data_IF_085354297180
#
_entry.id   IF_085354297180
#
_cell.length_a   1.000
_cell.length_b   1.000
_cell.length_c   1.000
_cell.angle_alpha   90.00
_cell.angle_beta   90.00
_cell.angle_gamma   90.00
#
_symmetry.space_group_name_H-M   'P 1'
#
loop_
_entity.id
_entity.type
_entity.pdbx_description
1 polymer ?
#
# COMPACT_ATOMS: atom_id res chain seq x y z
N UNK A 1 -29.36 14.62 10.44
CA UNK A 1 -27.85 15.19 10.97
C UNK A 1 -26.78 14.29 10.90
N UNK A 2 -25.68 14.99 10.42
CA UNK A 2 -24.52 14.20 9.49
C UNK A 2 -23.72 13.54 11.06
N UNK A 3 -23.27 12.42 11.38
CA UNK A 3 -22.99 12.26 12.47
C UNK A 3 -21.51 12.93 12.17
N UNK A 4 -21.00 12.46 13.14
CA UNK A 4 -19.07 13.70 13.74
C UNK A 4 -18.46 12.04 13.36
N UNK A 5 -18.44 11.23 12.60
CA UNK A 5 -18.75 9.58 12.85
C UNK A 5 -17.98 9.95 10.92
N UNK A 6 -19.52 9.99 10.55
CA UNK A 6 -19.12 10.54 8.81
C UNK A 6 -18.87 11.48 8.41
N UNK A 7 -18.29 12.73 8.89
CA UNK A 7 -17.83 13.91 8.82
C UNK A 7 -16.45 13.70 8.74
N UNK A 8 -15.87 13.08 9.70
CA UNK A 8 -14.49 12.30 9.74
C UNK A 8 -14.04 11.56 8.80
N UNK A 9 -15.23 10.58 8.22
CA UNK A 9 -14.89 9.37 6.73
C UNK A 9 -14.94 10.24 5.25
N UNK A 10 -15.82 11.73 5.79
CA UNK A 10 -15.68 12.28 4.66
C UNK A 10 -14.56 12.96 4.10
N UNK A 11 -13.69 13.72 5.65
CA UNK A 11 -12.78 14.11 5.00
C UNK A 11 -11.49 13.55 4.84
N UNK A 12 -11.71 12.47 5.55
CA UNK A 12 -10.67 11.07 5.03
C UNK A 12 -10.75 10.92 3.61
N UNK A 13 -11.29 10.55 3.05
CA UNK A 13 -11.88 10.55 1.46
C UNK A 13 -10.93 11.62 0.53
N UNK A 14 -11.65 12.50 0.97
CA UNK A 14 -11.34 14.09 0.88
C UNK A 14 -10.01 14.41 0.47
N UNK A 15 -8.92 14.13 1.71
CA UNK A 15 -7.53 13.51 1.58
C UNK A 15 -6.71 12.92 0.63
N UNK A 16 -7.21 11.62 0.75
CA UNK A 16 -6.84 10.26 -0.24
C UNK A 16 -7.08 11.38 -1.29
N UNK A 17 -7.92 11.66 -1.78
CA UNK A 17 -7.96 11.96 -3.44
C UNK A 17 -7.30 13.53 -3.60
N UNK A 18 -7.12 14.46 -2.45
CA UNK A 18 -5.94 15.19 -2.50
C UNK A 18 -4.49 14.58 -3.25
N UNK A 19 -4.35 13.98 -1.84
CA UNK A 19 -2.94 13.07 -1.98
C UNK A 19 -2.48 12.43 -3.24
N UNK A 20 -3.77 12.12 -3.79
CA UNK A 20 -3.38 11.20 -5.23
C UNK A 20 -3.54 12.43 -6.36
N UNK A 21 -4.61 13.08 -6.16
CA UNK A 21 -4.05 13.92 -7.13
C UNK A 21 -2.69 15.07 -6.95
N UNK A 22 -2.08 14.78 -5.97
CA UNK A 22 -0.49 15.66 -6.23
C UNK A 22 0.15 14.93 -6.74
N UNK A 23 -0.16 13.42 -6.99
CA UNK A 23 0.80 11.70 -7.09
C UNK A 23 0.72 11.99 -8.56
N UNK A 24 -0.37 12.70 -9.10
CA UNK A 24 -1.07 12.35 -10.65
C UNK A 24 -0.11 12.08 -11.61
N UNK A 25 0.62 13.59 -11.92
CA UNK A 25 2.04 13.40 -12.78
C UNK A 25 3.30 12.80 -12.75
N UNK A 26 3.71 12.94 -11.67
CA UNK A 26 4.75 11.43 -11.30
C UNK A 26 4.11 10.15 -11.59
N UNK A 27 3.15 9.67 -11.33
CA UNK A 27 2.64 8.44 -11.97
C UNK A 27 2.33 8.27 -12.89
N UNK A 28 2.00 9.27 -13.95
CA UNK A 28 1.74 9.44 -15.47
C UNK A 28 3.12 9.47 -15.70
N UNK A 29 4.07 10.05 -15.86
CA UNK A 29 5.32 10.16 -15.77
C UNK A 29 5.84 8.81 -15.87
N UNK A 30 5.68 8.04 -15.12
CA UNK A 30 6.02 6.47 -13.95
C UNK A 30 5.50 5.82 -15.70
N UNK A 31 4.55 5.93 -15.53
CA UNK A 31 3.21 4.54 -16.13
C UNK A 31 4.10 5.07 -17.65
N UNK A 32 4.27 6.49 -18.15
CA UNK A 32 4.24 6.45 -19.85
C UNK A 32 5.96 6.32 -20.13
N UNK A 33 6.82 6.23 -19.35
CA UNK A 33 8.29 5.93 -19.32
C UNK A 33 8.15 4.29 -19.52
N UNK A 34 7.29 3.39 -19.07
CA UNK A 34 7.31 1.91 -18.74
C UNK A 34 6.29 1.77 -19.89
N UNK A 35 5.42 2.13 -20.34
CA UNK A 35 4.48 1.97 -21.91
C UNK A 35 5.75 2.61 -22.87
N UNK A 36 6.55 3.14 -23.37
CA UNK A 36 7.58 3.61 -24.08
C UNK A 36 8.54 2.67 -24.21
N UNK A 37 8.99 1.84 -22.95
CA UNK A 37 10.33 1.08 -22.96
C UNK A 37 9.54 -0.16 -23.63
N UNK A 38 8.48 -0.43 -22.92
CA UNK A 38 7.43 -1.68 -24.16
C UNK A 38 7.38 -1.55 -24.78
N UNK A 39 6.69 -0.77 -25.78
CA UNK A 39 5.99 -0.09 -27.16
C UNK A 39 7.41 -0.38 -27.72
N UNK A 40 8.66 0.46 -27.49
CA UNK A 40 9.96 0.24 -28.52
C UNK A 40 10.57 -1.03 -28.40
N UNK A 41 10.71 -1.55 -27.32
CA UNK A 41 11.34 -3.10 -27.28
C UNK A 41 10.50 -4.16 -28.53
N UNK A 42 8.66 -3.27 -28.45
CA UNK A 42 7.97 -4.02 -29.66
C UNK A 42 8.01 -4.04 -30.51
N UNK A 43 8.70 -2.47 -31.47
CA UNK A 43 9.18 -2.13 -32.46
C UNK A 43 9.88 -1.88 -33.18
N UNK A 44 11.34 -1.69 -32.51
CA UNK A 44 12.59 -2.06 -33.14
C UNK A 44 13.33 -3.60 -33.64
N UNK A 45 12.44 -5.14 -33.10
CA UNK A 45 12.76 -5.76 -34.10
C UNK A 45 11.75 -6.13 -35.18
N UNK A 46 10.91 -5.34 -35.63
CA UNK A 46 10.54 -4.97 -37.04
C UNK A 46 11.40 -4.88 -38.17
N UNK A 47 12.76 -4.07 -38.06
CA UNK A 47 13.60 -4.26 -38.42
C UNK A 47 15.19 -4.74 -37.94
N UNK A 48 15.13 -5.57 -38.46
CA UNK A 48 17.04 -6.33 -38.10
C UNK A 48 18.04 -5.96 -38.61
N UNK A 49 18.53 -4.85 -37.81
CA UNK A 49 19.85 -3.94 -38.03
C UNK A 49 20.94 -4.31 -37.03
N UNK A 50 22.04 -4.19 -37.02
CA UNK A 50 23.09 -4.45 -36.84
C UNK A 50 23.37 -3.69 -35.46
N UNK A 51 22.76 -2.76 -34.98
CA UNK A 51 23.15 -2.46 -33.97
C UNK A 51 22.61 -2.59 -32.29
N UNK A 52 22.55 -3.76 -32.56
CA UNK A 52 22.40 -4.00 -30.72
C UNK A 52 22.96 -3.64 -29.78
N UNK A 53 24.11 -3.36 -29.91
CA UNK A 53 24.89 -2.52 -29.24
C UNK A 53 23.81 -1.42 -28.87
N UNK A 54 23.49 -0.57 -29.52
CA UNK A 54 22.66 0.99 -29.93
C UNK A 54 21.61 0.67 -28.93
N UNK A 55 20.90 -0.43 -29.62
CA UNK A 55 19.39 -0.96 -28.61
C UNK A 55 19.85 -1.69 -27.06
N UNK A 56 21.22 -2.06 -26.97
CA UNK A 56 21.18 -2.26 -25.65
C UNK A 56 21.49 -0.51 -24.51
N UNK A 57 21.99 -0.36 -25.08
CA UNK A 57 22.50 0.96 -24.64
C UNK A 57 21.22 2.33 -24.37
N UNK A 58 20.74 2.00 -25.09
CA UNK A 58 18.79 2.67 -25.10
C UNK A 58 17.78 2.10 -23.97
N UNK A 59 18.16 1.09 -24.35
CA UNK A 59 17.14 0.25 -22.72
C UNK A 59 17.80 0.37 -21.30
N UNK A 60 19.14 1.17 -21.25
CA UNK A 60 19.74 1.21 -20.54
C UNK A 60 19.51 2.45 -19.65
N UNK A 61 19.59 2.99 -20.49
CA UNK A 61 19.55 4.75 -20.65
C UNK A 61 17.97 4.95 -20.16
N UNK A 62 17.33 4.05 -20.53
CA UNK A 62 15.63 3.91 -20.09
C UNK A 62 15.51 3.27 -18.63
N UNK A 63 16.05 2.39 -18.66
CA UNK A 63 16.06 1.92 -17.43
C UNK A 63 16.52 2.70 -16.33
N UNK A 64 17.11 3.46 -16.49
CA UNK A 64 18.04 4.42 -15.79
C UNK A 64 16.96 5.48 -15.39
N UNK A 65 16.16 5.53 -16.35
CA UNK A 65 15.24 6.86 -16.60
C UNK A 65 14.45 6.28 -15.32
N UNK A 66 13.49 5.32 -15.61
CA UNK A 66 12.36 4.72 -14.67
C UNK A 66 12.57 4.63 -13.27
N UNK A 67 13.79 4.11 -13.11
CA UNK A 67 14.41 4.47 -11.87
C UNK A 67 14.40 5.41 -11.03
N UNK A 68 14.95 6.41 -11.46
CA UNK A 68 14.49 7.91 -11.09
C UNK A 68 13.12 8.23 -11.12
N UNK A 69 12.11 7.69 -11.51
CA UNK A 69 10.56 8.10 -11.86
C UNK A 69 10.22 7.74 -10.67
N UNK A 70 10.82 6.05 -10.19
CA UNK A 70 10.31 5.72 -9.26
C UNK A 70 10.68 6.36 -7.61
N UNK A 71 11.85 6.75 -7.81
CA UNK A 71 12.35 7.71 -6.81
C UNK A 71 11.61 9.41 -6.67
N UNK A 72 11.30 9.63 -7.91
CA UNK A 72 9.84 10.90 -7.81
C UNK A 72 8.85 10.55 -7.13
N UNK A 73 8.12 9.57 -7.63
CA UNK A 73 6.65 9.08 -7.08
C UNK A 73 7.23 9.02 -5.03
N UNK A 74 8.08 8.66 -4.88
CA UNK A 74 8.71 8.43 -3.44
C UNK A 74 8.46 10.04 -2.76
N UNK A 75 9.15 10.84 -3.75
CA UNK A 75 9.37 12.25 -3.24
C UNK A 75 7.88 12.55 -3.03
N UNK A 76 7.20 12.66 -4.08
CA UNK A 76 6.08 13.39 -4.04
C UNK A 76 5.29 12.83 -3.17
N UNK A 77 5.24 11.21 -2.85
CA UNK A 77 4.39 11.19 -1.77
C UNK A 77 4.61 11.47 -0.55
N UNK A 78 6.45 11.82 -0.11
CA UNK A 78 6.76 12.58 1.12
C UNK A 78 6.30 13.77 1.44
N UNK A 79 6.25 14.35 0.34
CA UNK A 79 5.74 16.16 0.68
C UNK A 79 4.99 15.83 0.59
N UNK A 80 3.43 15.25 0.41
CA UNK A 80 2.37 15.17 0.44
C UNK A 80 1.48 14.74 1.87
N UNK A 81 2.10 13.78 1.85
CA UNK A 81 1.62 12.70 3.19
C UNK A 81 1.68 12.75 5.00
N UNK A 82 2.97 14.39 4.44
CA UNK A 82 3.26 15.10 5.82
C UNK A 82 1.78 15.99 6.37
N UNK A 83 1.23 16.61 4.84
CA UNK A 83 0.62 17.70 5.18
C UNK A 83 -0.89 17.13 5.75
N UNK A 84 -1.08 16.15 4.90
CA UNK A 84 -2.29 15.05 4.88
C UNK A 84 -2.51 14.63 6.49
N UNK A 85 -1.69 14.28 7.18
CA UNK A 85 -1.29 13.13 8.57
C UNK A 85 -1.62 14.43 9.37
N UNK A 86 -0.95 15.65 9.12
CA UNK A 86 -1.20 16.61 10.32
C UNK A 86 -2.49 17.37 9.87
N UNK A 87 -3.20 17.23 8.57
CA UNK A 87 -4.65 17.76 8.77
C UNK A 87 -5.39 16.73 9.63
N UNK A 88 -5.46 15.64 9.12
CA UNK A 88 -6.49 14.80 9.63
C UNK A 88 -5.85 14.78 11.18
N UNK A 89 -4.59 14.62 11.75
CA UNK A 89 -4.28 14.77 12.95
C UNK A 89 -5.03 16.11 13.56
N UNK A 90 -4.83 17.05 13.34
CA UNK A 90 -5.78 18.09 13.94
C UNK A 90 -7.50 17.91 14.40
N UNK A 91 -7.76 17.36 13.09
CA UNK A 91 -9.22 17.46 12.68
C UNK A 91 -9.45 16.07 13.77
N UNK A 92 -9.00 15.07 13.94
CA UNK A 92 -9.53 14.00 14.61
C UNK A 92 -9.39 14.21 16.41
N UNK A 93 -8.71 15.18 16.44
CA UNK A 93 -8.28 16.00 17.70
C UNK A 93 -9.59 16.98 18.04
N UNK A 94 -9.49 18.08 17.14
CA UNK A 94 -10.77 18.70 17.29
C UNK A 94 -12.31 18.03 17.75
N UNK A 95 -12.56 17.07 16.85
CA UNK A 95 -13.87 15.85 17.31
C UNK A 95 -13.43 15.70 18.60
N UNK A 96 -12.67 15.04 18.65
CA UNK A 96 -12.52 14.67 20.41
C UNK A 96 -12.38 15.38 21.11
N UNK A 97 -12.31 16.90 21.09
CA UNK A 97 -12.10 17.94 21.67
C UNK A 97 -13.40 18.08 22.14
N UNK A 98 -13.88 18.43 20.79
CA UNK A 98 -15.82 18.49 20.96
C UNK A 98 -16.53 18.01 22.04
N UNK A 99 -16.41 16.32 21.20
CA UNK A 99 -16.86 15.67 22.37
C UNK A 99 -16.92 15.34 23.77
N UNK A 100 -15.48 15.58 24.19
CA UNK A 100 -15.22 16.28 25.79
C UNK A 100 -16.05 16.89 26.37
N UNK A 101 -15.23 18.41 25.09
CA UNK A 101 -16.28 19.45 26.00
C UNK A 101 -17.93 19.62 25.62
N UNK A 102 -18.64 19.11 25.16
CA UNK A 102 -19.80 18.77 25.33
C UNK A 102 -20.49 17.93 26.10
N UNK A 103 -19.44 17.43 26.93
CA UNK A 103 -19.82 16.58 28.14
C UNK A 103 -19.12 17.18 29.54
N UNK A 104 -19.57 18.15 28.84
CA UNK A 104 -18.85 19.56 30.64
C UNK A 104 -17.20 19.32 31.14
N UNK A 105 -16.57 18.37 30.28
CA UNK A 105 -15.01 18.24 30.81
C UNK A 105 -14.49 19.50 30.06
N UNK A 106 -13.35 20.03 31.16
CA UNK A 106 -12.53 20.65 30.24
C UNK A 106 -11.40 20.41 29.59
N UNK A 107 -11.12 20.38 28.27
CA UNK A 107 -9.64 20.20 27.99
C UNK A 107 -8.88 21.26 28.06
N UNK A 108 -7.62 21.17 28.47
CA UNK A 108 -6.27 21.93 28.50
C UNK A 108 -6.21 22.42 26.91
N UNK A 109 -5.97 23.29 26.01
CA UNK A 109 -5.75 23.57 25.07
C UNK A 109 -4.35 23.70 25.31
N UNK A 110 -3.49 22.50 24.79
CA UNK A 110 -1.72 22.42 24.77
C UNK A 110 -1.93 22.39 23.16
N UNK A 111 -0.34 22.37 22.72
CA UNK A 111 0.06 22.29 21.16
C UNK A 111 -0.20 20.73 20.88
N UNK A 112 0.06 20.56 19.83
CA UNK A 112 0.34 19.33 19.32
C UNK A 112 1.27 18.80 19.48
N UNK A 113 1.17 17.16 19.53
CA UNK A 113 2.11 16.00 19.91
C UNK A 113 3.05 15.96 18.90
N UNK A 114 4.09 17.04 18.27
CA UNK A 114 4.77 16.90 17.25
C UNK A 114 5.64 15.75 17.30
N UNK A 115 5.63 14.67 18.04
CA UNK A 115 6.29 13.33 18.40
C UNK A 115 5.62 12.75 17.58
N UNK A 116 4.31 12.36 18.26
CA UNK A 116 3.56 11.11 17.43
C UNK A 116 3.04 11.20 15.98
N UNK A 117 3.02 12.36 15.64
CA UNK A 117 2.75 12.67 14.35
C UNK A 117 3.84 12.36 13.67
N UNK A 118 5.46 13.10 13.97
CA UNK A 118 6.43 12.58 13.07
C UNK A 118 6.46 11.30 13.38
N UNK A 119 6.47 9.91 14.15
CA UNK A 119 6.25 9.15 14.01
C UNK A 119 5.47 8.33 12.70
N UNK A 120 3.91 8.90 12.92
CA UNK A 120 3.32 8.79 12.17
C UNK A 120 3.62 8.87 10.51
N UNK A 121 4.40 9.65 10.41
CA UNK A 121 5.00 10.60 9.02
C UNK A 121 5.95 9.30 8.69
N UNK A 122 6.91 9.41 9.57
CA UNK A 122 7.91 8.67 8.82
C UNK A 122 7.80 7.18 8.95
N UNK A 123 6.85 6.53 10.09
CA UNK A 123 5.83 5.38 9.43
C UNK A 123 5.98 4.81 7.95
N UNK A 124 4.49 5.90 7.38
CA UNK A 124 4.27 5.94 6.39
C UNK A 124 5.27 5.89 5.07
N UNK A 125 6.44 6.86 5.47
CA UNK A 125 7.07 7.37 4.75
C UNK A 125 8.31 5.99 4.58
N UNK A 126 8.33 5.33 5.52
CA UNK A 126 9.22 4.37 5.15
C UNK A 126 8.55 2.80 4.54
N UNK A 127 7.27 2.24 4.82
CA UNK A 127 6.31 1.75 4.27
C UNK A 127 6.43 1.72 2.92
N UNK A 128 6.46 2.73 2.21
CA UNK A 128 6.28 3.24 0.57
C UNK A 128 7.81 3.16 0.04
N UNK A 129 8.76 3.84 1.25
CA UNK A 129 10.10 3.72 0.50
C UNK A 129 10.08 2.33 0.48
N UNK A 130 10.08 1.06 1.24
CA UNK A 130 10.49 0.07 0.90
C UNK A 130 9.52 -0.89 -0.06
N UNK A 131 8.40 -0.12 -0.28
CA UNK A 131 7.35 -0.80 -1.23
C UNK A 131 8.06 -0.40 -2.82
N UNK A 132 8.75 0.84 -2.94
CA UNK A 132 9.44 1.47 -4.29
C UNK A 132 10.76 0.69 -4.08
N UNK A 133 11.51 0.22 -3.16
CA UNK A 133 12.66 -0.29 -3.27
C UNK A 133 12.33 -2.19 -3.63
N UNK A 134 11.60 -2.29 -3.54
CA UNK A 134 11.40 -4.06 -3.91
C UNK A 134 10.89 -3.62 -5.65
N UNK A 135 9.84 -2.76 -5.74
CA UNK A 135 9.30 -2.48 -7.63
C UNK A 135 10.81 -2.04 -8.16
N UNK A 136 11.88 -1.57 -7.70
CA UNK A 136 13.07 -1.21 -8.10
C UNK A 136 13.80 -2.85 -8.62
N UNK A 137 13.67 -3.76 -7.36
CA UNK A 137 14.54 -4.78 -7.63
C UNK A 137 13.63 -6.06 -8.59
N UNK A 138 12.06 -5.92 -8.67
CA UNK A 138 11.57 -6.37 -9.50
C UNK A 138 11.51 -5.85 -10.91
N UNK A 139 11.88 -4.64 -11.40
CA UNK A 139 11.81 -3.95 -12.58
C UNK A 139 13.37 -4.02 -13.08
N UNK A 140 14.48 -4.51 -12.28
CA UNK A 140 15.82 -4.91 -12.83
C UNK A 140 15.70 -5.96 -12.90
N UNK A 141 14.93 -7.21 -12.31
CA UNK A 141 14.91 -8.16 -12.61
C UNK A 141 14.15 -8.83 -14.12
N UNK A 142 13.13 -7.69 -14.27
CA UNK A 142 12.67 -7.83 -15.42
C UNK A 142 14.02 -7.39 -16.41
N UNK A 143 14.36 -6.03 -16.58
CA UNK A 143 15.08 -5.70 -17.25
C UNK A 143 16.59 -6.29 -17.87
N UNK A 144 17.12 -7.06 -16.36
CA UNK A 144 18.15 -8.31 -17.04
C UNK A 144 17.48 -9.36 -17.77
N UNK A 145 16.12 -10.02 -17.61
CA UNK A 145 15.76 -11.42 -18.18
C UNK A 145 15.52 -10.63 -19.88
N UNK A 146 14.91 -9.90 -20.07
CA UNK A 146 15.10 -9.11 -21.56
C UNK A 146 16.07 -8.62 -22.23
N UNK A 147 16.82 -8.12 -21.63
CA UNK A 147 18.24 -8.35 -21.86
C UNK A 147 18.89 -9.32 -22.19
N UNK A 148 18.64 -10.56 -21.46
CA UNK A 148 19.27 -11.91 -22.02
C UNK A 148 18.61 -12.32 -23.27
N UNK A 149 17.54 -12.63 -23.28
CA UNK A 149 16.32 -12.86 -24.20
C UNK A 149 16.99 -11.90 -25.31
N UNK A 150 16.97 -10.74 -25.46
CA UNK A 150 17.76 -9.72 -26.76
C UNK A 150 18.99 -10.12 -27.11
N UNK A 151 19.79 -10.82 -25.93
CA UNK A 151 21.48 -11.73 -26.72
C UNK A 151 21.27 -12.48 -27.11
N UNK A 152 20.00 -13.78 -26.90
CA UNK A 152 19.38 -15.26 -27.04
C UNK A 152 19.25 -14.68 -28.74
N UNK A 153 18.18 -13.76 -29.43
CA UNK A 153 17.85 -13.48 -30.58
C UNK A 153 19.43 -13.13 -30.99
N UNK A 154 20.50 -12.48 -30.77
CA UNK A 154 21.16 -12.10 -31.75
C UNK A 154 21.81 -13.81 -31.90
N UNK A 155 22.35 -14.23 -30.93
CA UNK A 155 22.68 -16.01 -31.02
C UNK A 155 22.01 -16.74 -32.13
N UNK A 156 20.51 -16.73 -32.28
CA UNK A 156 19.81 -16.98 -33.60
C UNK A 156 20.03 -16.63 -34.84
N UNK A 157 19.89 -15.16 -34.97
CA UNK A 157 20.35 -14.80 -35.78
C UNK A 157 21.93 -14.55 -36.30
N UNK A 158 22.96 -15.18 -35.60
CA UNK A 158 24.43 -15.59 -35.68
C UNK A 158 24.07 -17.06 -36.37
N UNK A 159 23.04 -18.00 -35.69
CA UNK A 159 23.26 -19.36 -36.22
C UNK A 159 21.70 -19.26 -37.37
N UNK A 160 21.32 -18.42 -37.51
CA UNK A 160 20.28 -18.58 -38.61
C UNK A 160 21.39 -18.17 -40.46
N UNK A 161 22.37 -17.04 -39.89
CA UNK A 161 23.11 -16.22 -40.83
C UNK A 161 24.20 -18.18 -41.13
N UNK A 162 24.86 -18.71 -40.13
CA UNK A 162 25.76 -20.00 -40.46
C UNK A 162 24.64 -20.73 -40.77
N UNK A 163 23.52 -21.22 -40.75
CA UNK A 163 23.23 -21.97 -41.76
C UNK A 163 22.30 -21.51 -43.01
N UNK A 164 22.06 -19.96 -43.43
CA UNK A 164 22.04 -19.76 -44.84
C UNK A 164 23.66 -19.96 -45.85
N UNK A 165 24.91 -19.43 -44.87
CA UNK A 165 26.15 -19.79 -45.75
C UNK A 165 26.23 -21.50 -45.56
N UNK A 166 25.91 -22.42 -45.19
CA UNK A 166 26.32 -23.57 -45.25
C UNK A 166 25.09 -24.70 -46.24
N UNK A 167 24.09 -23.51 -46.80
CA UNK A 167 22.74 -24.00 -47.43
C UNK A 167 23.37 -23.53 -48.95
N UNK A 168 24.14 -23.32 -49.73
CA UNK A 168 24.46 -23.68 -50.90
C UNK A 168 23.88 -22.77 -51.99
N UNK A 169 22.72 -22.28 -52.11
CA UNK A 169 22.32 -21.53 -52.64
C UNK A 169 21.53 -20.31 -52.03
N UNK A 170 21.69 -19.00 -52.25
CA UNK A 170 21.03 -17.96 -52.28
C UNK A 170 19.13 -18.13 -51.90
N UNK A 171 18.79 -18.90 -53.44
CA UNK A 171 17.17 -18.99 -53.11
C UNK A 171 16.98 -19.99 -52.11
N UNK A 172 17.35 -20.84 -51.56
CA UNK A 172 17.35 -22.62 -50.95
C UNK A 172 17.15 -21.28 -49.31
N UNK A 173 18.54 -20.48 -48.89
CA UNK A 173 18.54 -19.80 -48.23
C UNK A 173 17.66 -18.77 -47.61
N UNK A 174 17.05 -18.07 -48.89
CA UNK A 174 16.28 -16.94 -48.54
C UNK A 174 14.80 -17.47 -48.24
N UNK A 175 14.62 -18.90 -48.56
CA UNK A 175 13.45 -19.64 -48.52
C UNK A 175 12.89 -20.11 -47.02
N UNK A 176 14.29 -20.65 -46.77
CA UNK A 176 14.66 -21.09 -45.62
C UNK A 176 14.42 -20.28 -44.05
N UNK A 177 15.35 -18.45 -44.58
CA UNK A 177 15.25 -17.48 -43.60
C UNK A 177 13.84 -17.58 -43.64
N UNK A 178 12.94 -17.05 -44.87
CA UNK A 178 11.44 -16.52 -45.15
C UNK A 178 10.66 -17.51 -43.99
N UNK A 179 10.87 -19.04 -44.24
CA UNK A 179 10.07 -19.89 -43.37
C UNK A 179 10.59 -20.14 -41.99
N UNK A 180 11.66 -19.37 -41.70
CA UNK A 180 12.12 -19.36 -40.28
C UNK A 180 11.09 -18.03 -39.78
N UNK A 181 11.28 -17.00 -40.26
CA UNK A 181 10.69 -15.74 -39.93
C UNK A 181 9.31 -15.83 -39.93
N UNK A 182 8.63 -16.79 -41.03
CA UNK A 182 7.24 -16.62 -41.06
C UNK A 182 6.41 -17.26 -39.97
N UNK A 183 7.71 -18.39 -39.84
CA UNK A 183 6.99 -20.12 -38.94
C UNK A 183 7.06 -19.00 -37.58
N UNK A 184 8.14 -18.45 -36.87
CA UNK A 184 8.36 -17.10 -35.69
C UNK A 184 7.71 -16.19 -35.76
N UNK A 185 6.79 -15.73 -36.80
CA UNK A 185 5.32 -14.94 -36.63
C UNK A 185 6.32 -13.43 -35.87
N UNK A 186 7.63 -12.97 -36.18
CA UNK A 186 7.83 -12.06 -35.97
C UNK A 186 7.15 -10.42 -36.08
N UNK A 187 6.27 -10.46 -36.75
CA UNK A 187 5.51 -9.42 -36.72
C UNK A 187 4.62 -8.84 -35.39
N UNK A 188 5.00 -10.12 -34.35
CA UNK A 188 4.35 -9.44 -33.15
C UNK A 188 4.98 -9.48 -32.11
N UNK A 189 5.67 -8.57 -31.27
CA UNK A 189 6.56 -7.69 -30.50
C UNK A 189 7.55 -8.39 -29.44
N UNK A 190 8.52 -8.57 -29.84
CA UNK A 190 9.42 -9.74 -28.92
C UNK A 190 9.38 -9.41 -27.26
N UNK A 191 8.84 -8.29 -26.57
CA UNK A 191 8.19 -8.38 -25.46
C UNK A 191 6.77 -9.30 -25.11
N UNK A 192 5.92 -9.30 -26.04
CA UNK A 192 5.07 -10.26 -26.56
C UNK A 192 5.01 -11.39 -26.55
N UNK A 193 6.40 -12.35 -27.33
CA UNK A 193 6.92 -13.55 -27.31
C UNK A 193 7.37 -13.88 -26.05
N UNK A 194 8.92 -12.74 -25.77
CA UNK A 194 9.52 -12.97 -24.84
C UNK A 194 8.85 -13.38 -23.14
N UNK A 195 7.62 -12.96 -23.16
CA UNK A 195 6.62 -12.34 -22.52
C UNK A 195 5.39 -13.27 -22.04
N UNK A 196 5.15 -13.59 -23.68
CA UNK A 196 4.15 -14.90 -23.43
C UNK A 196 3.70 -15.10 -24.99
N UNK A 197 4.88 -16.47 -25.32
CA UNK A 197 5.16 -16.75 -26.94
C UNK A 197 3.46 -17.81 -26.86
N UNK A 198 2.95 -17.21 -27.61
CA UNK A 198 1.45 -17.95 -27.66
C UNK A 198 1.62 -19.31 -28.40
N UNK A 199 2.85 -19.63 -29.22
CA UNK A 199 3.51 -20.66 -30.19
C UNK A 199 4.17 -21.55 -29.68
N UNK A 200 4.26 -22.98 -29.39
CA UNK A 200 4.65 -24.11 -28.72
C UNK A 200 6.14 -23.87 -28.84
N UNK A 201 6.82 -23.47 -30.05
CA UNK A 201 7.96 -23.67 -30.50
C UNK A 201 8.77 -22.27 -30.06
N UNK A 202 8.55 -21.05 -30.09
CA UNK A 202 8.46 -20.30 -29.53
C UNK A 202 8.75 -20.43 -27.63
N UNK A 203 7.90 -20.81 -27.02
CA UNK A 203 7.81 -21.05 -25.72
C UNK A 203 9.17 -22.08 -25.17
N UNK A 204 9.06 -23.23 -26.02
CA UNK A 204 10.35 -24.03 -25.54
C UNK A 204 11.71 -23.39 -26.17
N UNK A 205 11.65 -22.90 -27.25
CA UNK A 205 12.87 -21.91 -27.71
C UNK A 205 13.30 -21.18 -25.89
N UNK A 206 12.61 -20.13 -25.58
CA UNK A 206 13.15 -19.43 -24.75
C UNK A 206 13.58 -20.12 -23.28
N UNK A 207 12.54 -21.14 -23.14
CA UNK A 207 12.62 -21.93 -21.80
C UNK A 207 13.78 -22.93 -22.09
N UNK A 208 14.73 -23.37 -22.82
CA UNK A 208 15.81 -24.03 -23.11
C UNK A 208 16.71 -22.77 -23.03
N UNK A 209 16.61 -21.55 -24.16
CA UNK A 209 17.88 -20.57 -23.73
C UNK A 209 17.66 -19.86 -22.14
N UNK A 210 16.89 -19.48 -21.38
CA UNK A 210 16.68 -18.83 -20.32
C UNK A 210 16.60 -19.83 -19.14
N UNK A 211 16.30 -20.87 -19.22
CA UNK A 211 15.86 -21.99 -18.38
C UNK A 211 14.36 -22.09 -17.71
N UNK A 212 13.54 -22.94 -17.56
CA UNK A 212 12.52 -23.12 -17.76
C UNK A 212 11.74 -22.03 -15.98
N UNK A 213 12.51 -21.77 -14.95
CA UNK A 213 12.33 -20.75 -14.07
C UNK A 213 12.43 -19.46 -13.99
N UNK A 214 13.23 -18.93 -15.02
CA UNK A 214 13.75 -17.72 -15.58
C UNK A 214 12.50 -16.83 -16.56
N UNK A 215 12.59 -18.10 -17.51
CA UNK A 215 11.05 -18.12 -18.48
C UNK A 215 10.19 -17.55 -17.67
N UNK A 216 9.47 -18.10 -16.50
CA UNK A 216 7.92 -18.72 -16.13
C UNK A 216 8.02 -17.31 -15.32
N UNK A 217 9.08 -16.66 -14.67
CA UNK A 217 9.10 -15.58 -14.03
C UNK A 217 9.37 -14.63 -14.89
N UNK A 218 10.10 -14.15 -15.78
CA UNK A 218 9.66 -13.29 -16.81
C UNK A 218 8.19 -13.10 -17.31
N UNK A 219 7.37 -14.54 -17.84
CA UNK A 219 6.33 -14.53 -18.05
C UNK A 219 4.72 -13.76 -17.15
N UNK A 220 5.83 -14.14 -15.71
CA UNK A 220 4.50 -13.86 -14.90
C UNK A 220 5.04 -11.59 -14.28
N UNK A 221 6.28 -11.69 -14.56
CA UNK A 221 6.42 -9.99 -14.38
C UNK A 221 5.80 -9.81 -15.41
N UNK A 222 6.13 -10.09 -16.74
CA UNK A 222 5.15 -9.13 -17.71
C UNK A 222 3.50 -9.42 -17.64
N UNK A 223 3.20 -10.63 -17.16
CA UNK A 223 1.38 -10.05 -16.97
C UNK A 223 1.36 -8.85 -16.03
N UNK A 224 2.53 -9.23 -14.91
CA UNK A 224 1.49 -7.81 -13.59
C UNK A 224 2.29 -6.24 -14.90
N UNK A 225 2.91 -5.92 -15.26
CA UNK A 225 3.26 -4.75 -15.80
C UNK A 225 2.49 -4.47 -16.64
N UNK A 226 1.91 -5.27 -18.06
CA UNK A 226 0.72 -5.56 -18.26
C UNK A 226 -0.70 -4.79 -17.69
N UNK A 227 -0.34 -5.42 -16.48
CA UNK A 227 -2.15 -5.16 -15.75
C UNK A 227 -1.55 -3.46 -15.02
N UNK A 228 -0.67 -2.97 -15.01
CA UNK A 228 -0.57 -1.81 -14.85
C UNK A 228 0.08 -1.63 -13.19
N UNK A 229 0.62 -3.18 -12.79
CA UNK A 229 1.05 -3.53 -11.15
C UNK A 229 1.97 -3.17 -10.94
N UNK A 230 2.69 -2.02 -11.06
CA UNK A 230 4.35 -1.73 -11.01
C UNK A 230 5.19 -1.74 -9.58
N UNK A 231 3.96 -1.58 -8.50
CA UNK A 231 4.52 -1.75 -7.36
C UNK A 231 4.37 -3.56 -6.68
N UNK A 232 5.03 -3.53 -6.55
CA UNK A 232 5.65 -4.92 -5.75
C UNK A 232 5.80 -4.91 -3.99
N UNK A 233 4.94 -5.72 -3.29
CA UNK A 233 5.67 -5.72 -1.82
C UNK A 233 5.56 -7.32 -1.75
N UNK A 234 6.01 -7.42 -0.55
CA UNK A 234 5.98 -8.87 -0.07
C UNK A 234 5.01 -9.26 1.13
N UNK A 235 4.01 -9.90 1.04
CA UNK A 235 3.48 -10.52 2.06
C UNK A 235 4.08 -10.78 3.62
N UNK A 236 3.18 -11.65 4.29
CA UNK A 236 3.91 -11.93 5.70
C UNK A 236 4.52 -13.49 5.22
N UNK A 237 3.82 -14.46 3.82
CA UNK A 237 4.76 -15.21 3.75
C UNK A 237 6.02 -15.20 2.97
N UNK A 238 6.64 -13.77 2.03
CA UNK A 238 7.26 -13.77 1.60
C UNK A 238 7.25 -13.52 0.14
N UNK A 239 5.46 -13.84 0.16
CA UNK A 239 5.45 -13.97 -1.39
C UNK A 239 4.98 -12.39 -1.99
N UNK A 240 5.01 -12.12 -3.51
CA UNK A 240 4.95 -10.76 -4.02
C UNK A 240 3.70 -10.41 -4.62
N UNK A 241 3.14 -9.63 -3.69
CA UNK A 241 1.68 -9.05 -3.99
C UNK A 241 2.10 -7.70 -4.79
N UNK A 242 1.57 -7.77 -5.56
CA UNK A 242 1.18 -6.41 -6.71
C UNK A 242 0.22 -5.51 -7.31
N UNK A 243 0.67 -4.16 -6.61
CA UNK A 243 -0.48 -3.46 -7.11
C UNK A 243 0.17 -2.33 -7.86
N UNK A 244 -1.02 -1.38 -8.55
CA UNK A 244 -1.12 -0.23 -9.13
C UNK A 244 -0.14 0.92 -7.98
N UNK A 245 0.33 2.24 -8.84
CA UNK A 245 1.35 2.90 -7.82
C UNK A 245 0.14 3.43 -6.93
N UNK A 246 -1.10 3.91 -7.83
CA UNK A 246 -2.39 4.52 -7.16
C UNK A 246 -2.77 3.97 -6.07
N UNK A 247 -3.60 2.41 -6.36
CA UNK A 247 -4.09 1.85 -5.17
C UNK A 247 -3.31 1.82 -4.10
N UNK A 248 -1.89 1.39 -4.33
CA UNK A 248 -1.28 1.35 -3.32
C UNK A 248 -0.98 2.53 -2.72
N UNK A 249 -0.77 3.91 -2.88
CA UNK A 249 -0.82 5.33 -2.39
C UNK A 249 -1.65 5.47 -1.49
N UNK A 250 -3.04 4.77 -2.17
CA UNK A 250 -4.63 4.92 -1.82
C UNK A 250 -4.04 3.90 -0.42
N UNK A 251 -3.69 2.94 -0.44
CA UNK A 251 -3.73 1.66 0.85
C UNK A 251 -2.85 2.03 1.88
N UNK A 252 -1.93 3.01 1.86
CA UNK A 252 -0.94 3.58 2.77
C UNK A 252 -1.43 4.59 3.52
N UNK A 253 -1.70 5.37 2.54
CA UNK A 253 -2.41 6.70 3.31
C UNK A 253 -3.88 6.27 4.30
N UNK A 254 -4.82 5.95 3.33
CA UNK A 254 -6.16 5.37 4.08
C UNK A 254 -5.53 5.07 5.73
N UNK A 255 -4.48 3.80 5.61
CA UNK A 255 -3.96 3.31 6.88
C UNK A 255 -3.76 4.42 8.47
N UNK A 256 -3.14 5.28 7.16
CA UNK A 256 -1.91 6.23 8.20
C UNK A 256 -2.90 7.13 8.34
N UNK A 257 -4.08 7.52 7.49
CA UNK A 257 -5.09 8.45 8.34
C UNK A 257 -6.17 7.94 9.68
N UNK A 258 -6.58 6.50 9.55
CA UNK A 258 -6.94 5.59 10.55
C UNK A 258 -5.89 5.66 12.19
N UNK A 259 -5.02 5.76 11.61
CA UNK A 259 -3.89 5.52 12.81
C UNK A 259 -3.56 7.27 13.07
N UNK A 260 -3.33 8.13 12.62
CA UNK A 260 -3.77 9.27 12.79
C UNK A 260 -4.75 10.23 13.53
N UNK A 261 -5.97 9.90 13.39
CA UNK A 261 -7.35 9.52 13.82
C UNK A 261 -6.99 9.30 15.55
N UNK A 262 -7.11 7.73 15.52
CA UNK A 262 -7.33 7.07 16.21
C UNK A 262 -6.02 7.43 17.78
N UNK A 263 -4.66 8.26 17.09
CA UNK A 263 -3.77 8.55 17.55
C UNK A 263 -3.98 9.54 18.55
N UNK A 264 -4.84 10.65 17.98
CA UNK A 264 -5.66 12.19 18.38
C UNK A 264 -6.77 11.75 19.14
N UNK A 265 -6.94 10.92 19.25
CA UNK A 265 -8.53 10.51 20.33
C UNK A 265 -7.72 10.50 21.21
N UNK A 266 -6.87 9.02 21.60
CA UNK A 266 -6.41 8.39 22.78
C UNK A 266 -5.48 9.56 23.45
N UNK A 267 -4.85 10.44 22.79
CA UNK A 267 -4.09 11.68 23.30
C UNK A 267 -4.81 12.70 24.30
N UNK A 268 -6.26 12.85 23.12
CA UNK A 268 -7.06 14.04 24.15
C UNK A 268 -8.13 13.41 25.03
N UNK A 269 -8.40 12.42 24.65
CA UNK A 269 -8.86 10.99 25.64
C UNK A 269 -8.20 11.70 27.17
N UNK A 270 -6.97 11.30 26.91
CA UNK A 270 -5.85 10.72 27.96
C UNK A 270 -5.63 12.03 28.77
N UNK A 271 -5.61 13.24 28.10
CA UNK A 271 -5.16 14.50 28.76
C UNK A 271 -6.24 15.00 29.60
N UNK A 272 -8.02 14.40 28.99
CA UNK A 272 -9.26 14.98 29.74
C UNK A 272 -9.78 13.36 30.71
N UNK A 273 -8.25 12.26 30.87
CA UNK A 273 -8.92 11.56 32.44
C UNK A 273 -9.80 10.75 31.80
N UNK A 274 -9.36 10.79 30.53
CA UNK A 274 -10.69 9.61 30.30
C UNK A 274 -9.88 7.95 29.82
N UNK A 275 -10.58 6.97 30.55
CA UNK A 275 -9.51 5.72 29.99
C UNK A 275 -10.69 4.62 29.35
N UNK A 276 -11.68 5.35 29.12
CA UNK A 276 -12.77 4.05 27.84
C UNK A 276 -12.54 5.05 26.47
N UNK A 277 -12.95 4.12 25.52
CA UNK A 277 -12.75 4.45 24.11
C UNK A 277 -14.13 3.13 23.71
N UNK A 278 -14.63 3.64 22.65
CA UNK A 278 -15.28 3.23 21.50
C UNK A 278 -15.14 3.04 19.99
N UNK A 279 -15.70 2.08 19.61
CA UNK A 279 -15.45 1.94 17.82
C UNK A 279 -17.12 2.08 17.53
N UNK A 280 -17.81 2.90 16.99
CA UNK A 280 -18.86 2.93 16.64
C UNK A 280 -19.36 2.03 15.58
N UNK A 281 -20.57 1.25 16.20
CA UNK A 281 -20.57 0.59 14.69
C UNK A 281 -21.50 0.96 13.62
N UNK A 282 -21.00 0.65 11.94
CA UNK A 282 -21.58 0.77 10.91
C UNK A 282 -22.02 0.09 9.60
N UNK A 283 -22.58 -0.91 10.46
CA UNK A 283 -23.24 -2.04 9.61
C UNK A 283 -21.74 -2.72 8.79
N UNK A 284 -20.29 -2.82 8.84
CA UNK A 284 -20.09 -3.62 8.30
C UNK A 284 -19.79 -4.89 8.05
N UNK A 285 -19.49 -5.28 6.22
CA UNK A 285 -19.22 -6.96 5.86
C UNK A 285 -18.59 -6.94 6.19
N UNK A 286 -17.47 -6.83 6.84
CA UNK A 286 -15.91 -7.55 7.42
C UNK A 286 -16.18 -7.97 8.30
N UNK A 287 -15.76 -9.02 8.03
CA UNK A 287 -15.59 -10.52 9.25
C UNK A 287 -14.72 -9.86 10.34
N UNK A 288 -13.77 -9.46 10.27
CA UNK A 288 -12.49 -8.68 10.58
C UNK A 288 -12.62 -7.66 12.06
N UNK A 289 -13.77 -6.93 11.31
CA UNK A 289 -14.17 -5.96 11.97
C UNK A 289 -15.30 -5.80 13.02
N UNK A 290 -16.42 -6.84 12.79
CA UNK A 290 -17.52 -7.05 13.46
C UNK A 290 -17.28 -7.41 15.03
N UNK A 291 -16.57 -8.13 15.55
CA UNK A 291 -16.33 -7.97 16.47
C UNK A 291 -15.28 -6.58 17.38
N UNK A 292 -15.88 -5.61 16.56
CA UNK A 292 -15.18 -4.42 17.39
C UNK A 292 -16.02 -3.62 17.17
N UNK A 293 -16.81 -3.78 16.39
CA UNK A 293 -18.34 -2.86 16.78
C UNK A 293 -18.87 -2.45 17.79
N UNK A 294 -19.08 -1.32 18.19
CA UNK A 294 -20.05 -1.10 19.31
C UNK A 294 -19.25 -1.28 20.67
N UNK A 295 -17.95 -2.44 20.62
CA UNK A 295 -17.15 -2.50 21.64
C UNK A 295 -16.34 -1.68 22.60
N UNK A 296 -16.52 -1.70 24.17
CA UNK A 296 -15.80 -0.33 24.93
C UNK A 296 -14.17 -0.97 25.48
N UNK A 297 -13.16 -0.28 24.88
CA UNK A 297 -11.79 -0.64 25.29
C UNK A 297 -11.48 0.07 26.43
N UNK A 298 -10.44 -0.06 27.34
CA UNK A 298 -9.66 0.44 28.34
C UNK A 298 -8.52 1.16 27.95
N UNK A 299 -7.90 1.83 28.20
CA UNK A 299 -6.46 2.19 28.55
C UNK A 299 -5.77 1.58 29.73
N UNK A 300 -6.60 1.95 30.54
CA UNK A 300 -6.38 1.49 32.27
C UNK A 300 -6.32 0.23 32.10
N UNK A 301 -5.08 -0.52 32.74
CA UNK A 301 -4.52 -2.09 33.21
C UNK A 301 -5.42 -2.58 34.25
N UNK A 302 -5.91 -1.49 35.22
CA UNK A 302 -6.94 -2.18 36.39
C UNK A 302 -8.40 -2.69 36.16
N UNK A 303 -8.66 -1.73 34.74
CA UNK A 303 -9.84 -2.11 34.55
C UNK A 303 -10.09 -3.62 33.69
N UNK A 304 -8.73 -3.48 32.95
CA UNK A 304 -8.76 -4.72 31.89
C UNK A 304 -8.18 -5.95 32.67
N UNK A 305 -7.42 -6.12 33.26
CA UNK A 305 -7.03 -7.14 34.55
C UNK A 305 -8.23 -7.68 35.44
N UNK A 306 -8.99 -7.08 35.60
CA UNK A 306 -10.25 -6.84 36.16
C UNK A 306 -11.32 -8.08 35.44
N UNK A 307 -10.88 -7.59 34.34
CA UNK A 307 -11.89 -8.54 33.20
C UNK A 307 -13.16 -7.57 33.15
N UNK A 308 -13.10 -6.23 33.31
CA UNK A 308 -14.26 -5.50 33.26
C UNK A 308 -14.70 -4.86 31.86
N UNK A 309 -13.65 -4.31 31.30
CA UNK A 309 -13.22 -4.20 29.97
C UNK A 309 -12.16 -4.71 29.09
N UNK A 310 -12.16 -5.04 28.05
CA UNK A 310 -10.68 -5.36 27.14
C UNK A 310 -9.68 -4.52 26.85
N UNK A 311 -8.59 -4.71 27.00
CA UNK A 311 -7.58 -3.70 26.93
C UNK A 311 -7.45 -3.29 25.45
N UNK A 312 -7.25 -1.75 25.29
CA UNK A 312 -6.90 -1.29 24.23
C UNK A 312 -5.75 -1.89 23.52
N UNK A 313 -5.22 -2.44 23.08
CA UNK A 313 -3.72 -2.54 22.26
C UNK A 313 -3.98 -2.59 20.66
N UNK A 314 -2.89 -2.72 20.06
CA UNK A 314 -2.41 -2.61 18.54
C UNK A 314 -3.11 -3.50 17.93
N UNK A 315 -3.91 -4.28 18.19
CA UNK A 315 -4.71 -5.34 17.47
C UNK A 315 -6.49 -4.94 17.99
N UNK A 316 -6.30 -4.07 18.66
CA UNK A 316 -7.77 -3.55 19.12
C UNK A 316 -8.43 -2.47 18.68
N UNK A 317 -7.29 -1.45 18.51
CA UNK A 317 -7.20 -0.24 17.63
C UNK A 317 -7.47 -0.54 16.22
N UNK A 318 -8.56 0.53 15.52
CA UNK A 318 -9.03 0.54 14.43
C UNK A 318 -7.81 0.80 13.35
N UNK A 319 -7.97 0.13 12.28
CA UNK A 319 -7.33 -0.47 10.91
C UNK A 319 -7.48 -1.95 11.03
N UNK A 320 -8.42 -2.43 11.09
CA UNK A 320 -8.07 -3.69 11.25
C UNK A 320 -8.19 -4.70 9.69
N UNK A 321 -8.26 -3.85 8.84
CA UNK A 321 -7.44 -4.25 7.45
C UNK A 321 -7.50 -2.91 6.47
N UNK A 322 -6.66 -3.25 5.48
CA UNK A 322 -6.16 -2.28 4.95
C UNK A 322 -7.01 -1.03 4.55
N UNK A 323 -8.42 -1.34 4.37
CA UNK A 323 -9.96 -0.09 3.70
C UNK A 323 -11.19 0.21 4.82
N UNK A 324 -10.16 -0.08 5.89
CA UNK A 324 -10.91 0.20 7.55
C UNK A 324 -11.51 1.47 7.53
N UNK A 325 -12.67 1.54 7.91
CA UNK A 325 -13.42 2.91 8.03
C UNK A 325 -13.82 3.41 9.22
N UNK A 326 -13.71 2.67 10.57
CA UNK A 326 -13.63 1.70 11.63
C UNK A 326 -12.83 3.26 12.73
N UNK A 327 -13.00 4.45 13.89
CA UNK A 327 -12.81 4.87 14.05
C UNK A 327 -12.51 4.83 15.87
N UNK A 328 -11.72 5.33 16.78
CA UNK A 328 -12.04 5.36 17.39
C UNK A 328 -12.46 6.70 18.45
N UNK A 329 -13.22 6.78 19.57
CA UNK A 329 -13.79 7.71 20.22
C UNK A 329 -13.53 7.96 21.40
N UNK A 330 -13.18 8.76 22.15
CA UNK A 330 -13.26 8.68 23.70
C UNK A 330 -15.22 8.33 24.46
N UNK A 331 -14.94 7.78 25.23
CA UNK A 331 -16.31 7.54 25.72
C UNK A 331 -16.21 8.15 26.80
N UNK A 332 -17.04 9.03 26.79
CA UNK A 332 -17.24 10.54 27.83
C UNK A 332 -18.27 10.06 28.52
N UNK A 333 -18.20 9.05 30.13
CA UNK A 333 -18.94 9.41 30.73
C UNK A 333 -18.83 10.44 32.27
N UNK A 334 -20.33 10.97 32.78
CA UNK A 334 -20.14 11.16 34.29
C UNK A 334 -19.83 10.25 35.41
N UNK A 335 -18.65 10.75 36.61
CA UNK A 335 -18.56 9.60 37.73
C UNK A 335 -19.68 9.31 37.56
N UNK A 336 -20.91 9.10 37.94
CA UNK A 336 -22.03 8.41 38.10
C UNK A 336 -21.94 7.11 37.05
N UNK A 337 -22.17 7.67 36.01
CA UNK A 337 -22.70 6.65 34.72
C UNK A 337 -21.36 5.88 34.86
N UNK A 338 -20.08 6.46 34.69
CA UNK A 338 -18.92 5.18 34.90
C UNK A 338 -18.68 4.50 36.27
N UNK A 339 -19.30 4.68 37.19
CA UNK A 339 -19.37 3.97 38.36
C UNK A 339 -20.60 2.84 38.41
N UNK A 340 -21.50 2.78 37.70
CA UNK A 340 -22.47 2.52 37.35
C UNK A 340 -21.97 1.09 36.12
N UNK A 341 -21.37 1.86 35.34
CA UNK A 341 -20.99 0.93 34.42
C UNK A 341 -19.63 0.02 34.52
N UNK A 342 -18.66 0.21 35.43
CA UNK A 342 -18.11 -0.53 36.41
C UNK A 342 -18.93 -1.51 37.01
N UNK A 343 -19.27 -1.23 37.89
CA UNK A 343 -20.17 -2.09 38.71
C UNK A 343 -21.18 -2.86 37.92
N UNK A 344 -21.68 -2.56 37.51
CA UNK A 344 -22.76 -3.66 36.31
C UNK A 344 -21.78 -4.90 35.74
N UNK A 345 -20.42 -4.20 35.38
CA UNK A 345 -19.56 -5.71 35.03
C UNK A 345 -18.44 -6.12 35.87
N UNK A 346 -18.42 -5.86 37.11
CA UNK A 346 -17.63 -6.28 38.16
C UNK A 346 -18.75 -6.08 39.58
N UNK A 347 -18.14 -5.51 40.81
CA UNK A 347 -18.57 -5.55 41.84
C UNK A 347 -18.14 -4.07 42.31
N UNK A 348 -19.05 -3.35 43.07
CA UNK A 348 -19.27 -2.16 43.54
C UNK A 348 -17.94 -1.75 44.19
N UNK A 349 -17.42 -3.00 45.38
CA UNK A 349 -16.57 -2.94 45.83
C UNK A 349 -15.17 -2.76 44.95
N UNK A 350 -14.92 -3.12 44.19
CA UNK A 350 -13.79 -2.96 42.85
C UNK A 350 -13.87 -1.43 42.21
N UNK A 351 -15.30 -1.22 42.14
CA UNK A 351 -15.64 0.15 41.39
C UNK A 351 -15.25 1.67 42.31
N UNK A 352 -15.74 1.01 43.69
CA UNK A 352 -15.12 2.23 44.77
C UNK A 352 -13.65 2.10 45.13
N UNK A 353 -13.21 0.91 45.07
CA UNK A 353 -11.82 1.18 44.82
C UNK A 353 -10.75 1.53 44.08
N UNK A 354 -11.48 1.56 42.81
CA UNK A 354 -10.45 2.11 41.22
C UNK A 354 -10.71 3.50 41.54
N UNK A 355 -12.26 3.91 41.95
CA UNK A 355 -12.05 5.66 41.35
C UNK A 355 -11.61 6.31 43.07
N UNK A 356 -11.33 5.05 44.06
CA UNK A 356 -10.20 5.98 45.13
C UNK A 356 -8.80 6.19 44.19
N UNK A 357 -8.29 4.87 43.85
CA UNK A 357 -7.23 4.92 43.23
C UNK A 357 -7.05 5.99 41.97
N UNK A 358 -8.19 6.23 41.66
CA UNK A 358 -7.99 7.36 40.19
C UNK A 358 -8.40 8.91 40.69
N UNK A 359 -8.29 9.11 42.62
CA UNK A 359 -8.57 10.32 42.95
C UNK A 359 -10.18 10.53 42.67
N UNK A 360 -11.08 9.95 41.77
CA UNK A 360 -12.28 10.20 41.49
C UNK A 360 -13.38 10.56 42.35
N UNK A 361 -14.33 11.63 42.66
CA UNK A 361 -15.22 11.73 43.58
C UNK A 361 -16.23 10.37 43.42
N UNK A 362 -16.56 9.68 44.26
CA UNK A 362 -17.54 8.45 44.41
C UNK A 362 -18.60 8.76 44.58
N UNK A 363 -19.31 8.28 43.19
CA UNK A 363 -21.02 9.15 43.53
C UNK A 363 -21.58 8.51 44.88
N UNK A 364 -22.44 9.38 45.24
CA UNK A 364 -23.64 9.01 46.60
C UNK A 364 -24.29 7.76 46.02
N UNK A 365 -24.57 7.16 46.72
CA UNK A 365 -25.86 5.75 46.26
C UNK A 365 -27.33 7.40 46.16
N UNK A 366 -27.61 7.10 44.87
CA UNK A 366 -29.36 8.03 45.13
C UNK A 366 -29.52 7.11 45.85
N UNK A 367 -30.38 7.74 46.86
CA UNK A 367 -31.54 6.95 47.80
C UNK A 367 -33.31 6.86 46.58
N UNK A 368 -33.00 5.19 46.63
CA UNK A 368 -33.98 4.77 45.68
C UNK A 368 -35.30 5.13 45.73
#
# INVERSE_FOLDING_TARGET
>A
MQTQDDLLREMSKRQVETLLESLSDTIRELETAIVEVTWKVKNHFRKISPDQIEYLNYLEKRYKKILTLYDNVLNSFYDSIGNTLTQTYRYGRSVSEGLILESGFNVAGTAIDSKALQVLIRDAARDFRVAIKQSKVMFRTYFELSKQGVLSESELSKAVAKGILKSGTPTKARKNVIELFYKTDFSKSLSSRILSPKDKDSREFFIAKLGKKRFEKLEKLNSKLLEKKYIQILDRNGDPIHFKVESYAELVTRSRITDSQVTASIEEGTRAGIVLYTVPGHNTTAKVCKPHEDEIYTTDPDLAKAGVFKLLTEKEKPGYHPRCSHRLFPLVLTNRKLFALIVSRSSEKFARSWFRKQGKAIPERSAA
#
